data_IF_703137729259
#
_entry.id   IF_703137729259
#
_cell.length_a   1.000
_cell.length_b   1.000
_cell.length_c   1.000
_cell.angle_alpha   90.00
_cell.angle_beta   90.00
_cell.angle_gamma   90.00
#
_symmetry.space_group_name_H-M   'P 1'
#
loop_
_entity.id
_entity.type
_entity.pdbx_description
1 polymer ?
#
# COMPACT_ATOMS: atom_id res chain seq x y z
N UNK A 1 19.85 19.80 24.54
CA UNK A 1 19.16 19.57 24.52
C UNK A 1 18.66 19.23 24.19
N UNK A 2 18.45 19.00 23.77
CA UNK A 2 17.75 18.65 23.46
C UNK A 2 17.19 17.75 23.27
N UNK A 3 17.09 17.87 23.66
CA UNK A 3 16.77 16.82 23.42
C UNK A 3 16.09 16.45 22.96
N UNK A 4 15.53 16.66 23.57
CA UNK A 4 13.92 16.83 23.08
C UNK A 4 14.06 16.63 21.33
N UNK A 5 14.50 16.75 20.77
CA UNK A 5 14.72 16.55 19.55
C UNK A 5 14.44 15.54 19.14
N UNK A 6 14.21 14.39 20.02
CA UNK A 6 13.84 12.98 19.71
C UNK A 6 12.69 12.84 19.25
N UNK A 7 11.65 13.41 18.56
CA UNK A 7 10.77 12.82 17.49
C UNK A 7 10.94 11.30 17.27
N UNK A 8 10.39 10.39 18.09
CA UNK A 8 10.52 9.07 17.28
C UNK A 8 9.77 9.21 16.22
N UNK A 9 10.41 8.56 15.36
CA UNK A 9 9.34 8.78 13.73
C UNK A 9 8.60 7.62 13.91
N UNK A 10 7.03 7.93 13.69
CA UNK A 10 6.60 6.77 14.15
C UNK A 10 6.45 5.27 12.75
N UNK A 11 6.53 4.31 13.22
CA UNK A 11 6.76 3.11 12.41
C UNK A 11 5.39 2.52 11.81
N UNK A 12 5.53 2.47 10.47
CA UNK A 12 4.36 1.97 9.70
C UNK A 12 5.08 0.87 9.03
N UNK A 13 3.87 0.14 8.83
CA UNK A 13 4.11 -1.84 7.82
C UNK A 13 3.71 -1.53 7.00
N UNK A 14 4.81 -1.77 6.05
CA UNK A 14 3.83 -1.90 4.28
C UNK A 14 4.13 -3.44 3.70
N UNK A 15 3.31 -3.84 3.45
CA UNK A 15 3.18 -5.14 2.14
C UNK A 15 3.55 -4.48 0.79
N UNK A 16 4.25 -5.19 0.36
CA UNK A 16 4.62 -5.34 -1.38
C UNK A 16 4.01 -6.50 -2.10
N UNK A 17 2.98 -5.95 -2.56
CA UNK A 17 2.69 -7.69 -3.28
C UNK A 17 2.31 -7.32 -5.03
N UNK A 18 3.20 -7.94 -5.35
CA UNK A 18 3.59 -8.25 -6.83
C UNK A 18 4.48 -9.13 -7.57
N UNK A 19 4.16 -10.01 -8.37
CA UNK A 19 4.93 -11.10 -8.98
C UNK A 19 6.54 -10.90 -9.26
N UNK A 20 6.96 -9.79 -9.99
CA UNK A 20 8.35 -9.21 -10.51
C UNK A 20 8.83 -8.54 -9.17
N UNK A 21 9.74 -9.09 -8.98
CA UNK A 21 11.22 -9.06 -7.52
C UNK A 21 11.29 -7.85 -8.01
N UNK A 22 12.08 -7.12 -9.20
CA UNK A 22 12.61 -5.82 -9.96
C UNK A 22 11.44 -4.45 -9.02
N UNK A 23 10.05 -4.98 -9.56
CA UNK A 23 9.32 -3.59 -8.81
C UNK A 23 9.03 -3.69 -7.41
N UNK A 24 9.18 -5.34 -7.11
CA UNK A 24 9.35 -4.88 -5.45
C UNK A 24 10.25 -4.22 -4.88
N UNK A 25 11.06 -4.74 -5.78
CA UNK A 25 12.79 -3.71 -5.07
C UNK A 25 12.64 -2.49 -5.11
N UNK A 26 12.15 -1.45 -6.67
CA UNK A 26 11.55 -0.61 -6.53
C UNK A 26 10.86 0.48 -5.84
N UNK A 27 9.59 -0.52 -5.47
CA UNK A 27 8.92 0.11 -4.47
C UNK A 27 9.41 0.50 -2.89
N UNK A 28 10.00 -0.97 -2.64
CA UNK A 28 10.78 -0.94 -1.51
C UNK A 28 11.67 0.33 -1.58
N UNK A 29 12.37 0.59 -2.12
CA UNK A 29 13.51 1.77 -2.36
C UNK A 29 12.94 2.78 -1.92
N UNK A 30 11.54 3.22 -2.79
CA UNK A 30 11.16 4.33 -2.69
C UNK A 30 10.35 4.71 -1.83
N UNK A 31 9.97 3.55 -1.08
CA UNK A 31 9.43 3.59 0.24
C UNK A 31 9.72 3.58 2.02
N UNK A 32 10.94 3.58 1.32
CA UNK A 32 11.72 3.21 2.80
C UNK A 32 13.05 4.50 2.36
N UNK A 33 13.13 5.46 1.25
CA UNK A 33 13.98 6.56 1.59
C UNK A 33 13.02 7.86 1.16
N UNK A 34 12.97 8.05 2.77
CA UNK A 34 12.17 9.25 3.23
C UNK A 34 12.58 9.50 5.10
N UNK A 35 12.46 10.79 5.46
CA UNK A 35 12.86 10.90 6.73
C UNK A 35 11.87 10.71 7.78
N UNK A 36 10.43 10.98 7.14
CA UNK A 36 9.62 11.22 7.85
C UNK A 36 8.95 9.93 8.55
N UNK A 37 9.16 8.21 8.24
CA UNK A 37 8.47 7.21 8.97
C UNK A 37 9.73 6.59 8.35
N UNK A 38 9.68 5.45 10.29
CA UNK A 38 10.12 4.46 9.75
C UNK A 38 9.71 3.49 9.06
N UNK A 39 10.22 3.20 8.42
CA UNK A 39 9.34 2.01 7.38
C UNK A 39 9.31 0.65 7.79
N UNK A 40 8.49 -0.43 7.69
CA UNK A 40 8.99 -2.25 7.53
C UNK A 40 8.39 -2.57 6.57
N UNK A 41 8.68 -3.27 6.01
CA UNK A 41 8.35 -3.66 4.53
C UNK A 41 8.22 -5.16 4.54
N UNK A 42 7.39 -5.88 4.38
CA UNK A 42 6.99 -7.32 4.04
C UNK A 42 7.01 -7.05 2.52
N UNK A 43 7.31 -8.33 2.10
CA UNK A 43 7.17 -8.87 0.73
C UNK A 43 6.48 -10.06 -0.13
N UNK A 44 4.98 -9.59 -1.17
CA UNK A 44 5.00 -11.23 -1.34
C UNK A 44 4.92 -11.22 -2.63
N UNK A 45 4.75 -12.55 -3.83
CA UNK A 45 4.97 -12.75 -4.93
C UNK A 45 3.58 -12.59 -5.52
N UNK A 46 2.57 -12.90 -4.75
CA UNK A 46 1.47 -13.87 -5.29
C UNK A 46 0.58 -13.37 -4.15
N UNK A 47 -0.96 -13.35 -4.16
CA UNK A 47 -2.13 -12.67 -3.67
C UNK A 47 -2.14 -13.58 -2.86
N UNK A 48 -1.92 -15.14 -2.57
CA UNK A 48 -2.54 -16.21 -1.38
C UNK A 48 -1.42 -15.85 -0.29
N UNK A 49 0.25 -15.60 -0.57
CA UNK A 49 0.77 -15.26 0.29
C UNK A 49 0.43 -13.75 0.99
N UNK A 50 0.59 -13.46 0.18
CA UNK A 50 -0.07 -11.33 0.64
C UNK A 50 -1.12 -11.30 1.38
N UNK A 51 -2.02 -12.52 1.47
CA UNK A 51 -3.36 -12.69 2.10
C UNK A 51 -2.97 -13.28 3.30
N UNK A 52 -1.76 -13.80 3.19
CA UNK A 52 -1.54 -14.99 4.99
C UNK A 52 -0.58 -13.47 5.53
N UNK A 53 0.51 -12.74 5.10
CA UNK A 53 1.13 -11.86 5.77
C UNK A 53 0.05 -10.78 5.72
N UNK A 54 -0.82 -10.16 5.26
CA UNK A 54 -1.45 -9.50 5.91
C UNK A 54 -2.05 -9.49 7.47
N UNK A 55 -2.63 -10.65 7.16
CA UNK A 55 -3.40 -11.22 8.50
C UNK A 55 -2.09 -11.66 9.48
N UNK A 56 -0.66 -11.87 9.53
CA UNK A 56 -0.12 -11.88 10.64
C UNK A 56 1.11 -10.80 10.30
N UNK A 57 0.91 -9.62 9.88
CA UNK A 57 1.70 -8.50 9.75
C UNK A 57 0.62 -7.16 10.64
N UNK A 58 -0.58 -7.86 9.63
CA UNK A 58 -1.33 -6.39 9.65
C UNK A 58 -0.95 -4.87 9.36
N UNK A 59 -0.71 -4.66 8.11
CA UNK A 59 0.05 -3.99 7.86
C UNK A 59 -0.48 -2.25 7.43
N UNK A 60 -0.13 -1.58 7.79
CA UNK A 60 -1.14 0.13 7.50
C UNK A 60 -1.32 0.31 6.58
N UNK A 61 -0.41 0.01 5.31
CA UNK A 61 -0.63 -0.16 4.16
C UNK A 61 -0.28 -1.28 2.76
N UNK A 62 -0.81 -1.55 2.24
CA UNK A 62 -1.00 -2.68 0.67
C UNK A 62 -0.54 -1.81 -0.24
N UNK A 63 0.59 -2.63 -0.72
CA UNK A 63 0.92 -1.93 -2.15
C UNK A 63 0.56 -2.77 -3.11
N UNK A 64 -0.39 -2.85 -4.28
CA UNK A 64 -0.43 -3.98 -4.57
C UNK A 64 -0.52 -3.63 -6.23
N UNK A 65 0.77 -4.51 -7.01
CA UNK A 65 0.84 -4.51 -8.22
C UNK A 65 -0.15 -5.34 -9.16
N UNK A 66 -0.81 -4.89 -9.96
CA UNK A 66 -1.39 -5.56 -11.09
C UNK A 66 -0.94 -5.99 -11.95
N UNK A 67 0.47 -6.83 -12.39
CA UNK A 67 0.58 -7.42 -13.31
C UNK A 67 -0.40 -8.62 -13.24
N UNK A 68 -1.03 -9.16 -12.26
CA UNK A 68 -1.45 -10.01 -11.95
C UNK A 68 -3.43 -10.19 -12.77
N UNK A 69 -4.00 -11.28 -12.81
CA UNK A 69 -5.41 -11.51 -12.95
C UNK A 69 -6.12 -10.32 -12.66
N UNK A 70 -7.02 -9.61 -13.12
CA UNK A 70 -8.07 -8.89 -12.57
C UNK A 70 -8.66 -9.17 -11.39
N UNK A 71 -9.14 -10.56 -11.42
CA UNK A 71 -9.68 -11.06 -10.59
C UNK A 71 -8.53 -11.08 -9.26
N UNK A 72 -7.63 -11.82 -9.46
CA UNK A 72 -7.05 -12.01 -8.25
C UNK A 72 -7.03 -10.30 -7.21
N UNK A 73 -6.92 -9.73 -7.92
CA UNK A 73 -7.34 -8.13 -7.39
C UNK A 73 -8.75 -8.12 -6.53
N UNK A 74 -9.36 -8.35 -6.90
CA UNK A 74 -10.97 -8.01 -6.76
C UNK A 74 -11.43 -9.30 -5.37
N UNK A 75 -10.00 -10.44 -5.66
CA UNK A 75 -10.68 -11.27 -4.79
C UNK A 75 -9.48 -10.93 -3.47
N UNK A 76 -8.67 -10.24 -3.36
CA UNK A 76 -7.55 -9.73 -2.43
C UNK A 76 -8.73 -8.87 -1.75
N UNK A 77 -9.31 -7.58 -2.74
CA UNK A 77 -10.24 -6.37 -2.12
C UNK A 77 -11.42 -7.27 -1.07
N UNK A 78 -11.70 -8.35 -1.65
CA UNK A 78 -12.84 -9.06 -1.19
C UNK A 78 -12.68 -9.34 0.27
N UNK A 79 -11.81 -9.99 1.01
CA UNK A 79 -10.88 -10.55 1.33
C UNK A 79 -10.60 -9.37 2.72
N UNK A 80 -10.07 -8.07 2.09
CA UNK A 80 -10.12 -7.25 3.38
C UNK A 80 -11.59 -6.75 3.73
N UNK A 81 -12.26 -6.73 2.60
CA UNK A 81 -13.62 -6.13 3.44
C UNK A 81 -14.36 -6.43 4.18
N UNK A 82 -13.89 -8.21 4.03
CA UNK A 82 -14.42 -8.83 4.72
C UNK A 82 -14.13 -9.24 6.52
N UNK A 83 -12.58 -8.38 6.32
CA UNK A 83 -12.09 -8.83 7.50
C UNK A 83 -11.99 -7.65 8.33
N UNK A 84 -12.63 -7.03 9.25
CA UNK A 84 -12.72 -5.95 10.13
C UNK A 84 -11.56 -5.55 10.32
N UNK A 85 -10.57 -6.40 10.77
CA UNK A 85 -9.40 -6.47 11.42
C UNK A 85 -8.27 -5.42 10.47
N UNK A 86 -8.53 -5.27 8.89
CA UNK A 86 -7.61 -4.99 8.02
C UNK A 86 -8.78 -3.72 7.54
N UNK A 87 -10.15 -3.66 8.05
CA UNK A 87 -10.74 -2.21 7.46
C UNK A 87 -9.82 -0.92 7.64
N UNK A 88 -8.59 -0.56 8.62
CA UNK A 88 -7.71 0.11 8.69
C UNK A 88 -6.94 0.06 8.05
N UNK A 89 -6.44 -0.88 7.10
CA UNK A 89 -5.62 -0.88 6.12
C UNK A 89 -5.73 -0.04 4.74
N UNK A 90 -4.87 0.75 4.30
CA UNK A 90 -5.29 1.33 3.15
C UNK A 90 -4.67 0.44 1.98
N UNK A 91 -4.77 0.48 1.24
CA UNK A 91 -4.40 0.01 -0.33
C UNK A 91 -3.91 0.98 -1.42
N UNK A 92 -3.18 0.98 -1.56
CA UNK A 92 -2.52 1.59 -3.05
C UNK A 92 -2.23 0.46 -4.31
N UNK A 93 -3.18 0.49 -5.33
CA UNK A 93 -2.68 0.12 -6.40
C UNK A 93 -2.44 0.29 -7.44
N UNK A 94 -1.30 -0.25 -8.05
CA UNK A 94 -0.67 0.80 -8.93
C UNK A 94 -0.74 -0.21 -10.44
N UNK A 95 -0.98 0.69 -11.66
CA UNK A 95 -1.56 -0.15 -12.50
C UNK A 95 -1.34 0.62 -13.74
N UNK A 96 -0.91 0.18 -14.94
CA UNK A 96 -1.09 1.21 -16.22
C UNK A 96 -2.03 1.50 -16.55
N UNK A 97 -3.56 0.41 -16.23
CA UNK A 97 -4.91 0.01 -16.79
C UNK A 97 -5.75 1.36 -16.22
N UNK A 98 -6.50 2.46 -16.75
CA UNK A 98 -7.21 3.19 -16.38
C UNK A 98 -8.77 2.88 -16.16
N UNK A 99 -8.63 1.34 -16.71
CA UNK A 99 -10.33 1.02 -16.99
C UNK A 99 -10.42 -0.18 -15.53
N UNK A 100 -9.26 -0.62 -15.30
CA UNK A 100 -9.30 -1.55 -13.98
C UNK A 100 -9.72 -0.34 -12.61
N UNK A 101 -9.02 0.78 -12.88
CA UNK A 101 -9.13 1.72 -11.37
C UNK A 101 -10.24 2.43 -11.39
N UNK A 102 -11.01 2.43 -12.53
CA UNK A 102 -12.33 3.09 -13.11
C UNK A 102 -13.54 2.14 -12.44
N UNK A 103 -13.07 0.64 -12.85
CA UNK A 103 -14.19 -0.30 -12.25
C UNK A 103 -14.02 -0.78 -11.13
N UNK A 104 -12.47 -0.58 -10.51
CA UNK A 104 -12.83 -0.62 -8.81
C UNK A 104 -13.23 0.49 -8.10
N UNK A 105 -13.33 1.51 -8.31
CA UNK A 105 -13.93 2.36 -7.89
C UNK A 105 -15.20 2.71 -8.20
N UNK A 106 -15.98 2.04 -8.80
CA UNK A 106 -17.45 1.75 -9.00
C UNK A 106 -17.98 1.00 -8.64
N UNK A 107 -17.34 -0.19 -8.14
CA UNK A 107 -17.59 -1.41 -7.16
C UNK A 107 -17.38 -1.03 -5.50
N UNK A 108 -16.92 -0.20 -5.41
CA UNK A 108 -16.24 0.00 -3.91
C UNK A 108 -16.34 1.29 -3.87
N UNK A 109 -17.27 1.87 -4.12
CA UNK A 109 -17.61 3.47 -4.28
C UNK A 109 -18.13 3.86 -2.71
N UNK A 110 -17.59 4.66 -2.62
CA UNK A 110 -17.60 4.96 -0.43
C UNK A 110 -16.22 4.61 0.05
N UNK A 111 -15.39 3.68 -0.66
CA UNK A 111 -14.53 3.03 0.93
C UNK A 111 -13.29 4.08 0.42
N UNK A 112 -13.00 4.79 1.49
CA UNK A 112 -11.81 5.54 1.56
C UNK A 112 -10.30 4.82 1.65
N UNK A 113 -9.76 3.62 1.67
CA UNK A 113 -9.07 2.89 1.55
C UNK A 113 -8.49 2.53 0.39
N UNK A 114 -9.08 3.05 -0.64
CA UNK A 114 -8.17 2.42 -2.19
C UNK A 114 -8.11 3.24 -2.54
N UNK A 115 -6.88 3.40 -2.92
CA UNK A 115 -6.16 4.66 -3.77
C UNK A 115 -5.32 3.93 -5.19
N UNK A 116 -5.45 4.77 -6.08
CA UNK A 116 -4.56 4.33 -7.50
C UNK A 116 -3.48 5.02 -8.05
N UNK A 117 -2.60 4.48 -8.20
CA UNK A 117 -1.29 4.97 -8.65
C UNK A 117 -1.26 4.58 -10.38
N UNK A 118 -1.38 5.32 -10.80
CA UNK A 118 -0.69 5.20 -12.45
C UNK A 118 0.15 4.87 -12.93
N UNK A 119 0.89 4.07 -13.46
CA UNK A 119 2.26 3.50 -14.26
C UNK A 119 2.27 3.65 -15.55
N UNK A 120 3.23 4.82 -15.65
CA UNK A 120 4.83 4.98 -14.76
C UNK A 120 4.69 5.67 -13.63
N UNK A 121 4.74 5.17 -12.30
CA UNK A 121 4.78 6.62 -12.02
C UNK A 121 6.77 7.15 -11.25
N UNK A 122 6.78 7.90 -10.77
CA UNK A 122 7.70 8.19 -10.15
C UNK A 122 7.61 8.29 -8.35
N UNK A 123 8.94 8.03 -7.84
CA UNK A 123 9.15 8.15 -6.88
C UNK A 123 8.30 8.57 -5.39
N UNK A 124 8.41 10.03 -5.87
CA UNK A 124 8.26 11.32 -5.16
C UNK A 124 6.54 11.46 -5.66
N UNK A 125 6.07 10.58 -6.31
CA UNK A 125 4.35 10.40 -6.13
C UNK A 125 3.87 9.52 -5.42
N UNK A 126 4.83 8.57 -5.04
CA UNK A 126 4.45 7.19 -4.75
C UNK A 126 5.01 7.67 -3.31
N UNK A 127 5.54 8.50 -2.59
CA UNK A 127 6.16 8.75 -1.64
C UNK A 127 5.34 9.49 -0.70
N UNK A 128 4.60 10.71 -1.25
CA UNK A 128 3.96 11.75 -1.10
C UNK A 128 2.52 10.94 -0.87
N UNK A 129 2.26 9.68 -1.58
CA UNK A 129 0.86 9.03 -1.54
C UNK A 129 1.04 8.23 -0.11
N UNK A 130 1.81 7.76 0.25
CA UNK A 130 2.49 7.00 1.48
C UNK A 130 2.39 7.90 2.62
N UNK A 131 2.84 8.89 2.71
CA UNK A 131 3.13 9.75 3.55
C UNK A 131 1.59 10.30 4.64
N UNK A 132 0.89 10.79 3.11
CA UNK A 132 -0.59 11.43 2.98
C UNK A 132 -0.94 10.22 4.16
N UNK A 133 -1.32 9.05 3.39
CA UNK A 133 -2.01 7.98 4.11
C UNK A 133 -1.51 7.75 5.90
N UNK A 134 -0.48 7.77 6.16
CA UNK A 134 0.23 7.87 7.17
C UNK A 134 0.93 8.82 8.58
N UNK A 135 0.84 10.13 8.09
CA UNK A 135 0.70 11.00 8.60
C UNK A 135 -0.59 11.43 9.31
N UNK A 136 -1.24 11.71 10.44
CA UNK A 136 -2.58 12.92 10.67
C UNK A 136 -2.32 13.55 9.81
N UNK A 137 -3.67 13.90 9.22
CA UNK A 137 -4.07 15.39 8.46
C UNK A 137 -3.97 16.70 9.58
N UNK A 138 -3.10 17.85 9.44
CA UNK A 138 -3.37 18.79 9.94
C UNK A 138 -4.61 19.74 9.85
N UNK A 139 -5.24 19.86 10.52
CA UNK A 139 -6.34 20.82 10.31
C UNK A 139 -6.12 22.65 10.51
#
# INVERSE_FOLDING_TARGET
>A
MSPTTHTVKPTKKILIVDDDADIRNAVRLAVEEQDYLNIQVTESADVNTGIQQMRQVKPDIVILDLHMPVEDGFDFMKIMNKNKRLADTKVIMLTADDTIANIFNAEHKGIDAFHFLAKPFNVSDLQALVLSLCLPLQK
#
